data_IF_814753301954
#
_entry.id   IF_814753301954
#
_cell.length_a   1.000
_cell.length_b   1.000
_cell.length_c   1.000
_cell.angle_alpha   90.00
_cell.angle_beta   90.00
_cell.angle_gamma   90.00
#
_symmetry.space_group_name_H-M   'P 1'
#
loop_
_entity.id
_entity.type
_entity.pdbx_description
1 polymer ?
#
# COMPACT_ATOMS: atom_id res chain seq x y z
N UNK A 1 -1.42 11.86 -13.77
CA UNK A 1 -0.84 12.62 -12.19
C UNK A 1 -1.11 13.31 -12.12
N UNK A 2 -1.50 14.18 -11.33
CA UNK A 2 -2.36 15.83 -11.19
C UNK A 2 -1.55 16.48 -10.44
N UNK A 3 0.02 15.86 -9.59
CA UNK A 3 0.55 16.94 -8.85
C UNK A 3 -0.04 17.32 -7.13
N UNK A 4 -1.62 16.51 -7.40
CA UNK A 4 -2.35 16.42 -6.04
C UNK A 4 -2.20 15.84 -4.56
N UNK A 5 -1.96 16.17 -3.82
CA UNK A 5 -2.19 15.11 -2.72
C UNK A 5 -2.92 13.90 -2.88
N UNK A 6 -2.84 12.66 -2.92
CA UNK A 6 -3.65 12.12 -2.67
C UNK A 6 -4.17 11.87 -1.19
N UNK A 7 -5.84 11.22 -1.29
CA UNK A 7 -6.58 11.02 -0.13
C UNK A 7 -7.11 9.68 0.15
N UNK A 8 -6.73 8.82 -0.94
CA UNK A 8 -6.81 7.51 -0.80
C UNK A 8 -7.30 6.98 0.67
N UNK A 9 -6.07 6.70 1.01
CA UNK A 9 -5.83 6.08 2.47
C UNK A 9 -5.36 7.06 3.88
N UNK A 10 -5.74 6.63 4.79
CA UNK A 10 -5.02 7.82 6.24
C UNK A 10 -3.35 7.29 5.93
N UNK A 11 -3.33 5.73 6.15
CA UNK A 11 -1.92 5.32 6.20
C UNK A 11 -1.97 3.89 5.32
N UNK A 12 -0.34 4.06 4.93
CA UNK A 12 0.06 2.67 4.11
C UNK A 12 0.86 2.22 5.28
N UNK A 13 1.14 0.97 5.33
CA UNK A 13 2.18 0.01 5.94
C UNK A 13 2.75 -1.00 4.74
N UNK A 14 3.49 -1.00 4.75
CA UNK A 14 3.92 -2.58 3.89
C UNK A 14 5.23 -3.14 4.54
N UNK A 15 5.12 -4.23 4.57
CA UNK A 15 6.20 -5.19 5.62
C UNK A 15 7.31 -5.84 4.27
N UNK A 16 8.05 -5.59 4.26
CA UNK A 16 9.32 -6.16 3.22
C UNK A 16 10.41 -6.36 3.67
N UNK A 17 11.32 -6.99 3.00
CA UNK A 17 12.72 -7.40 3.91
C UNK A 17 13.23 -6.40 3.71
N UNK A 18 13.50 -5.71 3.39
CA UNK A 18 14.32 -4.11 3.32
C UNK A 18 13.42 -2.61 3.76
N UNK A 19 14.21 -1.85 4.61
CA UNK A 19 12.89 -0.96 5.06
C UNK A 19 13.01 -0.05 3.30
N UNK A 20 13.98 0.00 2.68
CA UNK A 20 14.10 0.67 1.23
C UNK A 20 13.34 0.27 0.24
N UNK A 21 12.85 -1.12 0.39
CA UNK A 21 11.53 -1.62 -0.18
C UNK A 21 10.54 -1.17 0.31
N UNK A 22 10.06 -1.14 1.96
CA UNK A 22 8.90 -0.91 2.62
C UNK A 22 8.75 0.55 2.27
N UNK A 23 9.71 1.40 2.43
CA UNK A 23 9.18 2.83 2.06
C UNK A 23 9.06 3.20 0.78
N UNK A 24 10.06 3.25 -0.14
CA UNK A 24 9.71 3.15 -2.07
C UNK A 24 8.35 3.35 -2.39
N UNK A 25 7.49 1.32 -1.68
CA UNK A 25 6.24 0.85 -2.10
C UNK A 25 4.91 1.63 -1.22
N UNK A 26 5.71 2.25 0.20
CA UNK A 26 4.27 2.66 0.67
C UNK A 26 3.96 4.06 0.33
N UNK A 27 5.02 4.87 -0.21
CA UNK A 27 4.79 6.20 -0.75
C UNK A 27 3.98 5.58 -2.26
N UNK A 28 4.42 4.33 -2.84
CA UNK A 28 4.11 4.47 -4.71
C UNK A 28 2.71 3.99 -4.40
N UNK A 29 2.42 3.16 -3.36
CA UNK A 29 1.03 2.24 -2.53
C UNK A 29 0.03 3.63 -2.32
N UNK A 30 0.53 4.51 -1.41
CA UNK A 30 -0.34 5.61 -0.68
C UNK A 30 -1.34 6.74 -1.88
N UNK A 31 -0.65 6.30 -3.51
CA UNK A 31 -1.34 6.76 -4.97
C UNK A 31 -2.40 5.64 -5.67
N UNK A 32 -1.81 4.37 -5.38
CA UNK A 32 -2.64 3.29 -6.31
C UNK A 32 -3.92 3.20 -5.63
N UNK A 33 -4.76 2.35 -6.54
CA UNK A 33 -5.83 1.90 -6.08
C UNK A 33 -5.70 0.53 -5.53
N UNK A 34 -6.42 -0.50 -4.74
CA UNK A 34 -5.98 -1.01 -4.46
C UNK A 34 -6.09 -2.71 -5.23
N UNK A 35 -6.64 -2.55 -6.10
CA UNK A 35 -6.41 -3.56 -6.97
C UNK A 35 -5.47 -3.51 -7.81
N UNK A 36 -4.63 -2.50 -7.83
CA UNK A 36 -3.50 -2.53 -8.45
C UNK A 36 -2.57 -2.93 -7.22
N UNK A 37 -2.55 -2.46 -6.22
CA UNK A 37 -1.50 -2.76 -5.32
C UNK A 37 -1.37 -4.08 -5.38
N UNK A 38 -2.61 -5.04 -5.01
CA UNK A 38 -3.33 -6.69 -4.84
C UNK A 38 -2.08 -7.11 -5.44
N UNK A 39 -1.61 -7.46 -6.58
CA UNK A 39 -0.63 -8.54 -8.14
C UNK A 39 0.71 -7.85 -7.47
N UNK A 40 0.74 -6.59 -7.25
CA UNK A 40 2.63 -6.55 -7.10
C UNK A 40 2.57 -6.75 -5.51
N UNK A 41 1.60 -6.94 -4.35
CA UNK A 41 2.11 -7.51 -3.05
C UNK A 41 2.02 -8.72 -3.09
N UNK A 42 1.41 -9.63 -3.62
CA UNK A 42 1.37 -10.73 -4.18
C UNK A 42 2.94 -11.44 -5.03
N UNK A 43 2.98 -10.68 -5.97
CA UNK A 43 4.67 -11.53 -6.40
C UNK A 43 5.45 -11.06 -5.99
N UNK A 44 5.71 -9.91 -4.79
CA UNK A 44 6.79 -9.57 -3.71
C UNK A 44 6.52 -10.04 -2.78
N UNK A 45 5.89 -11.03 -2.19
CA UNK A 45 5.09 -11.38 -1.27
C UNK A 45 5.19 -10.60 -0.39
N UNK A 46 4.69 -9.77 0.00
CA UNK A 46 4.50 -8.48 0.56
C UNK A 46 3.58 -8.62 1.86
N UNK A 47 3.46 -8.00 2.74
CA UNK A 47 2.14 -7.66 3.70
C UNK A 47 2.12 -6.25 3.68
N UNK A 48 0.42 -6.14 2.98
CA UNK A 48 0.30 -4.38 2.93
C UNK A 48 -0.82 -3.85 3.70
N UNK A 49 -1.21 -3.52 4.79
CA UNK A 49 -1.95 -2.57 5.84
C UNK A 49 -2.54 -1.05 4.84
N UNK A 50 -3.50 -1.18 4.80
CA UNK A 50 -4.22 -0.24 4.01
C UNK A 50 -5.10 0.48 5.27
N UNK A 51 -5.29 1.34 5.54
CA UNK A 51 -6.29 1.99 6.68
C UNK A 51 -6.77 3.30 5.65
N UNK A 52 -8.40 2.86 5.53
CA UNK A 52 -9.41 3.53 4.86
C UNK A 52 -9.90 4.77 5.37
N UNK A 53 -10.23 6.25 4.57
CA UNK A 53 -11.23 6.87 5.36
C UNK A 53 -11.85 6.73 6.20
N UNK A 54 -13.08 5.63 5.56
CA UNK A 54 -14.13 5.71 6.33
C UNK A 54 -13.80 4.78 8.27
N UNK A 55 -12.48 4.70 8.45
CA UNK A 55 -12.32 3.73 9.38
C UNK A 55 -11.36 2.53 9.46
N UNK A 56 -11.75 1.91 7.95
CA UNK A 56 -12.01 0.45 8.35
C UNK A 56 -10.30 0.11 8.17
N UNK A 57 -10.00 -0.91 7.68
CA UNK A 57 -8.57 -1.53 7.82
C UNK A 57 -9.06 -3.04 6.70
N UNK A 58 -7.87 -2.52 4.99
CA UNK A 58 -7.84 -3.70 4.24
C UNK A 58 -6.82 -4.36 4.41
N UNK A 59 -6.49 -5.68 4.66
CA UNK A 59 -4.97 -6.26 4.57
C UNK A 59 -4.88 -7.09 3.04
N UNK A 60 -3.41 -6.78 2.55
CA UNK A 60 -3.53 -7.86 1.52
C UNK A 60 -2.13 -8.54 1.89
N UNK A 61 -2.36 -9.51 2.62
CA UNK A 61 -1.85 -10.33 2.77
C UNK A 61 -1.40 -11.81 1.24
N UNK A 62 -0.05 -12.19 1.78
CA UNK A 62 0.56 -13.60 0.92
C UNK A 62 0.75 -14.31 1.50
N UNK A 63 -0.42 -15.19 0.86
CA UNK A 63 -0.51 -16.90 1.85
C UNK A 63 0.41 -17.70 1.04
#
# INVERSE_FOLDING_TARGET
>A
ATGATSSRYRSVSVVADSATTADALSTAFSLMPTEAIAPIARRLRLNVYLAMPDGSQKTLNVV
#
